data_IF_547300960052
#
_entry.id   IF_547300960052
#
_cell.length_a   1.000
_cell.length_b   1.000
_cell.length_c   1.000
_cell.angle_alpha   90.00
_cell.angle_beta   90.00
_cell.angle_gamma   90.00
#
_symmetry.space_group_name_H-M   'P 1'
#
loop_
_entity.id
_entity.type
_entity.pdbx_description
1 polymer ?
#
# COMPACT_ATOMS: atom_id res chain seq x y z
N UNK A 1 -22.46 18.91 -2.73
CA UNK A 1 -22.51 18.30 -1.42
C UNK A 1 -21.96 17.51 -1.53
N UNK A 2 -20.51 17.10 -0.61
CA UNK A 2 -19.98 16.22 -1.01
C UNK A 2 -20.17 15.09 0.61
N UNK A 3 -20.61 14.03 0.16
CA UNK A 3 -21.56 13.36 1.69
C UNK A 3 -20.09 12.93 2.59
N UNK A 4 -19.96 13.70 3.58
CA UNK A 4 -19.21 13.16 4.70
C UNK A 4 -19.17 11.53 5.24
N UNK A 5 -18.83 10.49 4.11
CA UNK A 5 -18.72 9.07 4.98
C UNK A 5 -17.94 9.16 6.28
N UNK A 6 -18.61 8.12 7.50
CA UNK A 6 -18.17 8.22 8.41
C UNK A 6 -16.60 7.46 8.08
N UNK A 7 -15.51 8.54 8.96
CA UNK A 7 -14.12 7.90 8.88
C UNK A 7 -14.19 6.88 10.31
N UNK A 8 -14.59 5.50 10.09
CA UNK A 8 -14.65 4.57 10.72
C UNK A 8 -13.31 3.98 11.43
N UNK A 9 -12.97 5.28 12.23
CA UNK A 9 -12.15 4.64 13.66
C UNK A 9 -11.80 2.55 13.39
N UNK A 10 -10.73 2.24 12.71
CA UNK A 10 -10.69 1.14 13.03
C UNK A 10 -10.26 0.53 14.48
N UNK A 11 -11.01 -0.67 15.06
CA UNK A 11 -10.30 -0.78 16.47
C UNK A 11 -8.45 -1.49 16.38
N UNK A 12 -7.93 -1.10 17.44
CA UNK A 12 -6.41 -1.31 17.46
C UNK A 12 -6.47 -2.61 17.01
N UNK A 13 -6.89 -3.74 17.96
CA UNK A 13 -7.16 -5.37 17.55
C UNK A 13 -7.69 -5.83 15.93
N UNK A 14 -8.29 -4.87 15.28
CA UNK A 14 -8.31 -5.23 13.82
C UNK A 14 -7.23 -4.41 12.51
N UNK A 15 -6.75 -3.89 13.12
CA UNK A 15 -5.40 -3.22 12.34
C UNK A 15 -4.08 -4.85 12.70
N UNK A 16 -3.73 -5.04 13.74
CA UNK A 16 -3.18 -6.20 14.40
C UNK A 16 -3.64 -7.18 13.48
N UNK A 17 -5.26 -7.94 13.31
CA UNK A 17 -5.64 -8.89 13.05
C UNK A 17 -4.48 -8.98 11.02
N UNK A 18 -5.02 -8.12 11.01
CA UNK A 18 -4.93 -8.14 9.79
C UNK A 18 -3.26 -7.67 8.36
N UNK A 19 -2.86 -6.96 9.75
CA UNK A 19 -1.03 -6.99 8.98
C UNK A 19 -0.84 -8.61 9.50
N UNK A 20 -1.14 -9.46 10.19
CA UNK A 20 -0.60 -10.94 10.66
C UNK A 20 -1.29 -11.34 9.37
N UNK A 21 -2.98 -11.45 9.42
CA UNK A 21 -3.22 -12.05 8.02
C UNK A 21 -2.64 -11.75 6.91
N UNK A 22 -1.58 -10.30 6.54
CA UNK A 22 -0.87 -9.66 5.43
C UNK A 22 0.46 -10.79 5.48
N UNK A 23 1.50 -11.05 6.55
CA UNK A 23 2.01 -11.74 7.29
C UNK A 23 2.14 -13.27 6.88
N UNK A 24 0.72 -13.38 6.88
CA UNK A 24 0.64 -15.05 6.54
C UNK A 24 0.40 -15.26 5.51
N UNK A 25 -0.05 -14.00 3.96
CA UNK A 25 0.22 -14.56 3.23
C UNK A 25 1.77 -14.11 2.20
N UNK A 26 2.64 -14.10 2.99
CA UNK A 26 3.54 -14.05 2.39
C UNK A 26 4.34 -12.36 2.21
N UNK A 27 3.39 -11.58 2.86
CA UNK A 27 3.76 -10.16 2.89
C UNK A 27 4.78 -9.44 4.06
N UNK A 28 5.59 -9.23 3.42
CA UNK A 28 6.46 -8.10 4.87
C UNK A 28 5.50 -6.99 5.20
N UNK A 29 4.77 -6.64 6.40
CA UNK A 29 4.31 -5.45 6.69
C UNK A 29 5.11 -4.59 7.42
N UNK A 30 4.74 -3.11 7.10
CA UNK A 30 5.34 -2.04 8.20
C UNK A 30 4.39 -1.24 8.85
N UNK A 31 4.60 -0.50 9.82
CA UNK A 31 3.90 0.66 10.79
C UNK A 31 3.99 1.54 9.65
N UNK A 32 2.69 1.91 9.56
CA UNK A 32 2.77 3.69 9.00
C UNK A 32 2.17 4.59 10.14
N UNK A 33 2.76 5.82 9.78
CA UNK A 33 1.73 6.89 10.46
C UNK A 33 0.11 6.54 9.85
N UNK A 34 -1.15 6.88 10.96
CA UNK A 34 -2.57 6.75 10.47
C UNK A 34 -2.86 8.57 9.93
N UNK A 35 -4.33 8.41 10.25
CA UNK A 35 -4.92 9.64 9.78
C UNK A 35 -5.83 9.80 11.64
N UNK A 36 -5.63 10.71 12.16
CA UNK A 36 -6.42 10.87 13.55
C UNK A 36 -6.91 12.66 13.51
N UNK A 37 -8.10 12.71 13.78
CA UNK A 37 -8.97 13.81 14.07
C UNK A 37 -8.46 14.88 12.45
N UNK A 38 -8.70 13.95 11.41
CA UNK A 38 -7.71 15.02 10.07
C UNK A 38 -7.24 14.99 9.82
N UNK A 39 -6.17 14.98 10.97
CA UNK A 39 -4.34 15.28 10.85
C UNK A 39 -3.72 13.75 10.73
N UNK A 40 -2.34 14.05 10.29
CA UNK A 40 -1.39 12.88 10.09
C UNK A 40 -0.87 12.60 11.71
N UNK A 41 -0.79 11.88 11.93
CA UNK A 41 -0.31 11.00 13.59
C UNK A 41 0.81 11.09 13.96
N UNK A 42 2.00 11.84 12.72
CA UNK A 42 3.17 12.32 12.97
C UNK A 42 2.87 13.44 13.79
N UNK A 43 2.16 14.60 13.70
CA UNK A 43 1.82 15.32 14.61
C UNK A 43 2.24 17.08 13.76
N UNK A 44 3.02 16.61 12.38
CA UNK A 44 3.24 17.27 11.15
C UNK A 44 1.97 18.14 10.85
N UNK A 45 1.59 18.93 10.74
CA UNK A 45 0.55 19.96 10.22
C UNK A 45 0.77 20.43 8.64
N UNK A 46 2.12 20.41 8.30
CA UNK A 46 2.41 20.19 6.78
C UNK A 46 2.98 18.86 6.31
N UNK A 47 2.89 17.64 6.79
CA UNK A 47 2.68 16.54 6.58
C UNK A 47 2.41 16.42 4.90
N UNK A 48 3.35 15.57 4.14
CA UNK A 48 3.26 15.67 2.78
C UNK A 48 3.07 14.39 2.24
N UNK A 49 2.94 13.66 3.47
CA UNK A 49 2.68 12.12 3.27
C UNK A 49 1.55 11.75 4.41
N UNK A 50 0.10 12.36 4.43
CA UNK A 50 -0.58 11.93 5.84
C UNK A 50 -1.13 10.43 5.64
N UNK A 51 -1.07 10.04 6.45
CA UNK A 51 -1.09 8.59 6.68
C UNK A 51 -1.10 7.46 5.74
N UNK A 52 0.86 7.95 5.25
CA UNK A 52 1.50 7.09 4.31
C UNK A 52 2.68 6.67 4.83
N UNK A 53 3.42 7.33 5.60
CA UNK A 53 5.00 7.52 6.14
C UNK A 53 5.15 6.68 7.32
N UNK A 54 6.30 5.62 7.11
CA UNK A 54 6.63 4.67 8.00
C UNK A 54 6.96 5.30 9.62
N UNK A 55 6.58 4.51 10.35
CA UNK A 55 7.14 4.62 11.34
C UNK A 55 8.26 4.45 11.83
N UNK A 56 8.57 3.80 11.35
CA UNK A 56 10.15 2.88 11.90
C UNK A 56 10.60 4.17 11.04
N UNK A 57 12.36 3.47 11.79
CA UNK A 57 13.28 4.33 10.92
C UNK A 57 13.95 4.82 9.64
N UNK A 58 14.07 3.43 9.65
CA UNK A 58 14.21 2.69 8.03
C UNK A 58 13.30 2.60 6.80
N UNK A 59 12.49 3.08 7.44
CA UNK A 59 10.78 2.66 6.29
C UNK A 59 11.05 1.28 6.21
N UNK A 60 10.72 1.16 4.51
CA UNK A 60 10.43 -0.11 4.33
C UNK A 60 11.72 -1.49 4.16
N UNK A 61 12.33 -1.01 4.71
CA UNK A 61 14.07 -2.28 4.90
C UNK A 61 13.58 -2.80 5.92
N UNK A 62 12.91 -1.98 6.78
CA UNK A 62 12.34 -2.95 8.29
C UNK A 62 11.02 -3.68 8.39
N UNK A 63 10.37 -3.68 7.05
CA UNK A 63 9.46 -4.47 7.12
C UNK A 63 9.78 -6.09 7.04
N UNK A 64 8.85 -6.50 7.78
CA UNK A 64 8.75 -7.94 8.54
C UNK A 64 7.30 -8.95 8.16
N UNK A 65 7.72 -10.08 8.02
CA UNK A 65 6.72 -10.96 8.33
C UNK A 65 6.64 -12.00 9.77
N UNK A 66 7.82 -11.70 10.57
CA UNK A 66 7.42 -12.08 11.92
C UNK A 66 6.65 -11.67 12.45
N UNK A 67 5.89 -12.82 13.56
CA UNK A 67 4.65 -12.33 14.16
C UNK A 67 5.27 -11.29 15.51
N UNK A 68 6.34 -12.20 15.73
CA UNK A 68 6.78 -11.43 16.75
C UNK A 68 7.27 -9.56 17.03
N UNK A 69 7.79 -9.49 16.02
CA UNK A 69 8.01 -7.93 15.75
C UNK A 69 6.47 -7.28 15.21
N UNK A 70 5.72 -8.17 14.65
CA UNK A 70 4.25 -7.25 13.74
C UNK A 70 3.91 -6.97 15.55
N UNK A 71 3.61 -7.79 16.34
CA UNK A 71 2.62 -7.57 17.89
C UNK A 71 3.73 -6.38 18.35
N UNK A 72 4.78 -6.79 18.31
CA UNK A 72 5.85 -5.43 19.31
C UNK A 72 5.48 -4.25 18.07
N UNK A 73 5.21 -3.83 17.47
CA UNK A 73 4.59 -2.95 16.04
C UNK A 73 3.62 -2.30 16.43
N UNK A 74 2.30 -2.92 16.39
CA UNK A 74 0.97 -2.69 17.01
C UNK A 74 0.41 -2.77 18.49
N UNK A 75 1.14 -3.31 19.54
CA UNK A 75 1.33 -2.98 20.79
C UNK A 75 1.65 -1.29 21.04
N UNK A 76 3.20 -1.21 20.11
CA UNK A 76 3.60 0.11 20.84
C UNK A 76 2.57 1.53 19.94
N UNK A 77 2.44 1.19 18.58
CA UNK A 77 1.30 1.59 17.75
C UNK A 77 0.26 1.48 17.41
N UNK A 78 -0.75 1.23 18.04
CA UNK A 78 -1.78 0.55 18.05
C UNK A 78 -3.13 0.31 17.08
N UNK A 79 -3.01 2.23 16.81
CA UNK A 79 -3.84 2.87 15.57
C UNK A 79 -3.06 2.94 13.86
N UNK A 80 -1.77 2.50 13.96
CA UNK A 80 -0.64 2.55 12.89
C UNK A 80 -2.01 1.94 11.65
N UNK A 81 -1.00 2.79 10.69
CA UNK A 81 -1.92 2.14 8.82
C UNK A 81 -0.95 0.89 8.78
N UNK A 82 -1.52 0.26 8.00
CA UNK A 82 -0.59 -1.14 6.73
C UNK A 82 0.34 -0.76 6.25
N UNK A 83 1.49 -0.47 5.93
CA UNK A 83 2.41 -0.99 4.64
C UNK A 83 2.49 -2.28 4.35
N UNK A 84 2.82 -2.62 2.86
CA UNK A 84 2.94 -3.99 2.34
C UNK A 84 4.30 -3.38 1.75
N UNK A 85 5.14 -3.84 1.94
CA UNK A 85 6.25 -4.23 1.60
C UNK A 85 6.41 -4.87 -0.23
N UNK A 86 6.94 -4.31 -0.75
CA UNK A 86 6.90 -4.65 -2.97
C UNK A 86 8.04 -5.31 -3.40
N UNK A 87 7.95 -6.00 -3.64
CA UNK A 87 9.24 -6.79 -4.76
C UNK A 87 9.77 -8.29 -3.93
N UNK A 88 9.83 -7.86 -2.90
CA UNK A 88 10.70 -8.89 -1.50
C UNK A 88 9.48 -10.26 -1.70
N UNK A 89 8.25 -10.38 -1.89
CA UNK A 89 7.16 -11.20 -1.85
C UNK A 89 6.97 -11.77 -3.50
N UNK A 90 7.94 -11.24 -4.24
CA UNK A 90 7.85 -11.59 -5.57
C UNK A 90 6.22 -11.17 -6.24
N UNK A 91 5.68 -9.98 -5.97
CA UNK A 91 4.47 -9.01 -6.01
C UNK A 91 4.68 -7.42 -6.24
N UNK A 92 4.53 -7.03 -7.49
CA UNK A 92 4.36 -5.70 -7.37
C UNK A 92 2.89 -5.02 -7.59
N UNK A 93 2.80 -3.47 -7.19
CA UNK A 93 2.00 -2.92 -7.56
C UNK A 93 1.65 -2.53 -8.61
N UNK A 94 0.45 -2.30 -9.38
CA UNK A 94 0.47 -1.21 -10.94
C UNK A 94 -0.78 -0.52 -9.89
N UNK A 95 0.10 1.09 -9.58
CA UNK A 95 -0.46 2.35 -9.12
C UNK A 95 -1.33 2.76 -10.47
N UNK A 96 -2.81 2.74 -10.59
CA UNK A 96 -3.23 3.47 -11.43
C UNK A 96 -4.00 4.58 -11.21
N UNK A 97 -3.30 6.10 -11.01
CA UNK A 97 -3.88 7.55 -10.51
C UNK A 97 -4.89 7.72 -11.79
N UNK A 98 -5.79 8.61 -11.31
CA UNK A 98 -6.55 8.83 -12.28
C UNK A 98 -6.89 10.25 -12.09
N UNK A 99 -5.93 10.76 -11.27
CA UNK A 99 -5.77 12.61 -11.83
C UNK A 99 -4.52 12.76 -12.60
N UNK A 100 -3.88 11.69 -12.74
CA UNK A 100 -2.61 11.79 -14.15
C UNK A 100 -3.04 10.52 -15.05
N UNK A 101 -4.67 10.38 -15.28
CA UNK A 101 -5.02 10.09 -16.30
C UNK A 101 -4.64 8.78 -16.41
N UNK A 102 -4.59 8.29 -15.40
CA UNK A 102 -4.08 6.58 -15.33
C UNK A 102 -5.33 5.34 -15.96
N UNK A 103 -6.18 5.98 -15.42
CA UNK A 103 -7.32 5.32 -16.10
C UNK A 103 -7.52 4.96 -17.30
N UNK A 104 -6.99 6.32 -18.35
CA UNK A 104 -7.03 6.17 -19.78
C UNK A 104 -6.39 5.18 -20.55
N UNK A 105 -4.51 5.39 -19.80
CA UNK A 105 -3.49 4.66 -19.87
C UNK A 105 -4.07 3.20 -19.95
N UNK A 106 -4.45 2.69 -18.64
CA UNK A 106 -5.03 1.80 -18.47
C UNK A 106 -6.31 1.01 -19.15
N UNK A 107 -7.37 1.97 -19.93
CA UNK A 107 -7.54 0.91 -20.97
C UNK A 107 -7.29 0.77 -21.92
N UNK A 108 -6.30 1.52 -22.46
CA UNK A 108 -5.32 1.53 -23.70
C UNK A 108 -4.43 0.46 -23.72
N UNK A 109 -4.31 -0.11 -22.56
CA UNK A 109 -2.83 -1.45 -22.11
C UNK A 109 -4.00 -2.49 -22.12
N UNK A 110 -5.14 -2.76 -21.51
CA UNK A 110 -6.04 -3.69 -21.67
C UNK A 110 -6.94 -3.99 -23.22
N UNK A 111 -6.80 -2.55 -23.80
CA UNK A 111 -7.55 -3.42 -25.08
C UNK A 111 -6.21 -3.33 -26.29
N UNK A 112 -5.17 -2.91 -26.01
CA UNK A 112 -3.57 -3.76 -26.55
C UNK A 112 -3.48 -5.40 -26.55
N UNK A 113 -3.52 -5.47 -24.85
CA UNK A 113 -2.82 -6.78 -24.42
C UNK A 113 -3.82 -7.69 -23.57
N UNK A 114 -4.99 -7.39 -24.20
CA UNK A 114 -5.98 -8.09 -23.37
C UNK A 114 -6.70 -8.18 -21.53
N UNK A 115 -7.01 -8.54 -20.67
CA UNK A 115 -7.22 -8.23 -19.68
C UNK A 115 -6.69 -8.63 -18.44
N UNK A 116 -6.39 -8.08 -17.42
CA UNK A 116 -5.25 -8.91 -16.50
C UNK A 116 -6.03 -10.07 -15.62
N UNK A 117 -4.91 -10.88 -15.30
CA UNK A 117 -5.79 -12.11 -14.75
C UNK A 117 -6.06 -11.71 -13.77
N UNK A 118 -7.29 -12.73 -12.96
CA UNK A 118 -7.49 -12.28 -11.75
C UNK A 118 -6.61 -11.90 -11.00
N UNK A 119 -6.90 -10.93 -9.91
CA UNK A 119 -5.73 -10.28 -9.22
C UNK A 119 -6.15 -9.70 -7.91
N UNK A 120 -5.50 -9.60 -6.69
CA UNK A 120 -5.80 -8.40 -5.64
C UNK A 120 -5.88 -7.48 -5.66
N UNK A 121 -7.23 -6.64 -5.53
CA UNK A 121 -7.39 -4.88 -6.29
C UNK A 121 -7.65 -4.49 -4.92
N UNK A 122 -6.86 -3.21 -4.87
CA UNK A 122 -7.37 -2.29 -3.65
C UNK A 122 -7.65 -1.25 -3.98
N UNK A 123 -8.88 -0.26 -3.61
CA UNK A 123 -8.85 0.93 -3.92
C UNK A 123 -8.09 2.10 -3.67
N UNK A 124 -7.54 2.50 -4.28
CA UNK A 124 -6.46 4.24 -3.52
C UNK A 124 -7.29 5.41 -3.83
N UNK A 125 -6.73 6.34 -2.48
CA UNK A 125 -7.31 7.55 -2.63
C UNK A 125 -7.60 8.07 -3.98
N UNK A 126 -7.14 7.94 -5.08
CA UNK A 126 -7.09 8.13 -6.22
C UNK A 126 -7.24 7.23 -7.54
N UNK A 127 -7.34 6.30 -7.31
CA UNK A 127 -7.49 5.16 -8.07
C UNK A 127 -7.29 3.53 -7.82
N UNK A 128 -6.62 3.11 -8.05
CA UNK A 128 -6.28 1.43 -7.81
C UNK A 128 -5.03 0.59 -7.57
N UNK A 129 -4.63 -0.17 -6.89
CA UNK A 129 -3.58 -0.87 -6.97
C UNK A 129 -4.22 -2.04 -7.16
N UNK A 130 -3.50 -2.74 -8.39
CA UNK A 130 -3.27 -4.31 -8.87
C UNK A 130 -2.05 -4.93 -8.39
N UNK A 131 -2.71 -6.06 -7.30
CA UNK A 131 -1.01 -6.89 -7.21
C UNK A 131 -0.86 -8.10 -7.47
N UNK A 132 0.17 -7.54 -8.97
CA UNK A 132 0.60 -8.67 -9.45
C UNK A 132 1.84 -9.83 -9.12
N UNK A 133 1.63 -10.54 -9.22
CA UNK A 133 2.70 -11.91 -9.29
C UNK A 133 3.34 -11.24 -9.45
N UNK A 134 4.93 -11.70 -9.89
CA UNK A 134 6.21 -11.71 -10.89
C UNK A 134 6.89 -12.64 -10.36
N UNK A 135 8.11 -12.83 -11.25
CA UNK A 135 9.52 -13.82 -10.80
C UNK A 135 10.30 -12.45 -10.68
N UNK A 136 10.95 -13.12 -9.46
CA UNK A 136 12.14 -12.09 -8.94
C UNK A 136 13.02 -11.36 -9.69
N UNK A 137 13.26 -12.22 -11.00
CA UNK A 137 14.10 -11.52 -12.34
C UNK A 137 13.10 -10.36 -13.28
N UNK A 138 12.17 -10.77 -12.78
CA UNK A 138 11.01 -9.88 -13.84
C UNK A 138 10.83 -8.42 -12.77
N UNK A 139 11.10 -8.51 -11.26
CA UNK A 139 11.08 -7.62 -10.28
C UNK A 139 12.01 -6.71 -10.80
N UNK A 140 13.35 -7.06 -10.76
CA UNK A 140 14.36 -6.28 -10.97
C UNK A 140 14.57 -6.05 -12.23
N UNK A 141 13.76 -5.55 -12.81
CA UNK A 141 13.83 -5.29 -14.29
C UNK A 141 12.62 -4.62 -14.76
N UNK A 142 11.73 -4.46 -13.30
CA UNK A 142 10.28 -3.58 -13.51
C UNK A 142 10.72 -1.90 -13.52
N UNK A 143 10.78 -1.25 -14.62
CA UNK A 143 10.66 0.51 -14.39
C UNK A 143 9.35 1.18 -13.42
N UNK A 144 9.90 1.69 -12.62
CA UNK A 144 9.01 2.86 -12.03
C UNK A 144 7.91 3.31 -12.39
N UNK A 145 7.52 3.48 -14.02
CA UNK A 145 6.31 3.92 -14.55
C UNK A 145 6.25 2.85 -15.71
N UNK A 146 4.73 2.59 -15.78
CA UNK A 146 4.35 2.05 -16.67
C UNK A 146 4.23 2.74 -18.07
N UNK A 147 3.24 3.62 -17.56
CA UNK A 147 2.11 4.51 -18.69
C UNK A 147 1.98 5.89 -18.04
N UNK A 148 1.17 6.86 -18.72
CA UNK A 148 1.37 8.01 -18.35
C UNK A 148 -0.37 7.51 -16.83
N UNK A 149 0.27 7.91 -15.76
CA UNK A 149 -0.70 7.66 -14.80
C UNK A 149 -0.75 5.69 -13.81
N UNK A 150 0.52 5.81 -14.10
CA UNK A 150 0.51 3.90 -14.02
C UNK A 150 2.38 3.72 -13.52
N UNK A 151 2.09 3.96 -12.74
CA UNK A 151 3.41 3.42 -11.60
C UNK A 151 3.75 1.83 -11.27
N UNK A 152 4.51 1.35 -11.71
CA UNK A 152 5.09 0.21 -11.16
C UNK A 152 5.53 0.37 -9.60
N UNK A 153 5.12 -0.41 -8.32
CA UNK A 153 5.58 -0.66 -7.13
C UNK A 153 6.55 -1.75 -7.16
N UNK A 154 7.48 -1.78 -7.41
CA UNK A 154 8.03 -3.14 -7.30
C UNK A 154 9.42 -2.70 -6.35
N UNK A 155 9.46 -1.64 -5.57
CA UNK A 155 10.41 -1.37 -4.25
C UNK A 155 9.78 -0.33 -3.62
N UNK A 156 9.79 -0.58 -2.20
CA UNK A 156 9.52 0.66 -1.05
C UNK A 156 8.23 -0.66 -0.81
N UNK A 157 6.84 0.52 -0.63
CA UNK A 157 5.89 -0.32 -0.06
C UNK A 157 4.33 0.85 -0.81
N UNK A 158 3.21 -0.26 -0.48
CA UNK A 158 1.97 0.81 -0.50
C UNK A 158 0.83 0.51 0.88
N UNK A 159 0.57 1.45 1.12
CA UNK A 159 -1.19 1.33 1.92
C UNK A 159 -1.68 0.42 1.91
N UNK A 160 -1.86 -0.71 2.89
CA UNK A 160 -3.27 -1.78 2.51
C UNK A 160 -4.44 -1.25 2.95
N UNK A 161 -5.40 -1.59 2.29
CA UNK A 161 -6.69 -1.20 2.70
C UNK A 161 -7.53 -2.23 2.84
#
# INVERSE_FOLDING_TARGET
MKENDPVVELHPKVLLDAALKYALRGFRVLPLNGIRAGGCTCGDSDCRSPGKHPLTAHGATEASADEMTIRGWWSKWPTANIGLAMGDAGCVALDVDTRNLGHLSWDALIHANGALPETPTQRSGNGWHYLVKIDAEAVKRCRGKLAQGIDVKANGYIVAE
#
